data_IF_899260141144
#
_entry.id   IF_899260141144
#
_cell.length_a   1.000
_cell.length_b   1.000
_cell.length_c   1.000
_cell.angle_alpha   90.00
_cell.angle_beta   90.00
_cell.angle_gamma   90.00
#
_symmetry.space_group_name_H-M   'P 1'
#
loop_
_entity.id
_entity.type
_entity.pdbx_description
1 polymer ?
#
# COMPACT_ATOMS: atom_id res chain seq x y z
N UNK A 1 6.74 -18.83 -3.02
CA UNK A 1 6.00 -17.37 -2.43
C UNK A 1 6.25 -17.64 -0.76
N UNK A 2 6.34 -16.23 -0.48
CA UNK A 2 6.35 -16.06 0.97
C UNK A 2 4.77 -15.74 1.69
N UNK A 3 4.43 -16.26 2.90
CA UNK A 3 3.29 -16.30 3.42
C UNK A 3 3.07 -14.84 3.58
N UNK A 4 1.88 -15.10 3.09
CA UNK A 4 0.52 -13.71 3.43
C UNK A 4 0.33 -13.25 4.62
N UNK A 5 0.46 -14.25 5.52
CA UNK A 5 -0.51 -14.47 7.08
C UNK A 5 1.07 -13.73 7.87
N UNK A 6 2.49 -14.09 7.53
CA UNK A 6 4.16 -13.77 7.99
C UNK A 6 3.85 -12.42 7.96
N UNK A 7 3.86 -12.09 6.52
CA UNK A 7 3.89 -10.81 6.24
C UNK A 7 2.85 -10.13 7.36
N UNK A 8 1.43 -10.50 7.36
CA UNK A 8 0.17 -9.63 8.12
C UNK A 8 0.73 -9.64 9.62
N UNK A 9 0.86 -10.77 10.69
CA UNK A 9 1.49 -10.78 11.48
C UNK A 9 2.58 -9.94 11.98
N UNK A 10 3.68 -10.12 11.18
CA UNK A 10 4.96 -9.13 11.53
C UNK A 10 5.02 -8.01 11.64
N UNK A 11 4.21 -7.79 10.14
CA UNK A 11 4.20 -6.14 10.01
C UNK A 11 3.26 -5.23 9.90
N UNK A 12 2.18 -6.04 9.23
CA UNK A 12 1.30 -5.10 9.29
C UNK A 12 0.21 -5.12 10.87
N UNK A 13 -0.01 -6.15 11.07
CA UNK A 13 -0.60 -6.27 12.79
C UNK A 13 -0.01 -5.58 13.64
N UNK A 14 1.29 -4.98 13.62
CA UNK A 14 1.88 -4.09 14.55
C UNK A 14 2.39 -2.76 14.47
N UNK A 15 1.23 -2.32 13.35
CA UNK A 15 1.68 -0.78 12.58
C UNK A 15 0.87 0.16 13.48
N UNK A 16 1.42 1.17 14.03
CA UNK A 16 0.56 2.43 14.77
C UNK A 16 -0.09 2.99 13.95
N UNK A 17 -0.95 3.04 13.17
CA UNK A 17 -1.61 3.75 12.33
C UNK A 17 -1.78 4.78 12.36
N UNK A 18 -1.45 5.39 11.38
CA UNK A 18 -1.40 7.21 11.22
C UNK A 18 -0.82 7.96 12.72
N UNK A 19 -0.05 7.20 13.34
CA UNK A 19 0.39 8.25 14.41
C UNK A 19 1.51 9.22 14.53
N UNK A 20 2.01 9.04 13.29
CA UNK A 20 2.86 10.43 12.95
C UNK A 20 2.40 10.97 11.34
N UNK A 21 0.86 11.12 11.54
CA UNK A 21 0.52 11.69 9.94
C UNK A 21 0.09 13.27 10.42
N UNK A 22 1.24 13.98 9.74
CA UNK A 22 1.05 15.73 10.23
C UNK A 22 2.56 16.23 10.85
N UNK A 23 3.26 14.94 11.51
CA UNK A 23 4.26 15.15 11.92
C UNK A 23 5.82 15.00 11.08
N UNK A 24 6.90 15.58 11.33
CA UNK A 24 8.09 15.29 10.32
C UNK A 24 8.53 13.57 9.97
N UNK A 25 8.45 13.93 9.23
CA UNK A 25 8.49 12.38 7.73
C UNK A 25 9.71 12.09 7.88
N UNK A 26 10.21 10.68 8.83
CA UNK A 26 11.73 10.25 8.92
C UNK A 26 11.53 8.56 8.56
N UNK A 27 11.79 8.95 7.33
CA UNK A 27 11.79 7.54 6.46
C UNK A 27 12.74 7.02 5.66
N UNK A 28 13.22 5.66 5.84
CA UNK A 28 14.43 5.46 4.75
C UNK A 28 13.64 5.06 3.79
N UNK A 29 13.18 5.49 2.57
CA UNK A 29 12.61 5.02 1.10
C UNK A 29 13.63 4.99 0.00
N UNK A 30 13.21 4.43 -0.98
CA UNK A 30 14.14 4.64 -2.19
C UNK A 30 13.03 5.52 -3.35
N UNK A 31 11.95 5.98 -2.77
CA UNK A 31 11.57 6.83 -3.89
C UNK A 31 11.94 8.86 -3.06
N UNK A 32 11.54 9.51 -4.06
CA UNK A 32 11.82 10.92 -3.49
C UNK A 32 9.97 10.85 -3.21
N UNK A 33 9.81 12.50 -1.69
CA UNK A 33 8.85 12.55 -1.29
C UNK A 33 8.45 14.01 -1.62
N UNK A 34 7.14 14.38 -1.44
CA UNK A 34 6.94 15.64 -0.82
C UNK A 34 6.18 15.79 0.33
N UNK A 35 6.02 16.21 1.02
CA UNK A 35 5.59 16.11 2.55
C UNK A 35 3.97 16.92 2.23
N UNK A 36 2.62 16.26 2.28
CA UNK A 36 1.35 17.21 2.53
C UNK A 36 1.02 17.55 3.96
N UNK A 37 0.67 18.30 4.39
CA UNK A 37 0.94 19.12 5.75
C UNK A 37 -0.99 18.39 6.48
N UNK A 38 -1.89 18.18 5.88
CA UNK A 38 -3.28 18.16 6.06
C UNK A 38 -3.59 17.03 5.31
N UNK A 39 -5.14 16.26 6.24
CA UNK A 39 -5.85 15.19 5.73
C UNK A 39 -6.71 15.97 4.43
N UNK A 40 -7.23 17.38 4.09
CA UNK A 40 -7.82 17.45 3.46
C UNK A 40 -7.19 18.00 2.10
N UNK A 41 -5.62 17.69 2.47
CA UNK A 41 -5.03 17.66 0.60
C UNK A 41 -4.86 16.15 0.31
N UNK A 42 -4.44 15.18 1.70
CA UNK A 42 -4.62 14.11 1.47
C UNK A 42 -5.98 13.46 0.61
N UNK A 43 -6.90 13.83 0.94
CA UNK A 43 -8.54 13.56 0.10
C UNK A 43 -8.03 13.57 -1.18
N UNK A 44 -8.06 14.97 -1.45
CA UNK A 44 -7.55 15.74 -2.54
C UNK A 44 -6.81 14.65 -3.43
N UNK A 45 -5.51 14.37 -3.03
CA UNK A 45 -4.55 13.27 -3.68
C UNK A 45 -4.92 12.27 -3.82
N UNK A 46 -5.59 11.49 -2.91
CA UNK A 46 -6.13 9.93 -3.21
C UNK A 46 -7.38 10.40 -4.07
N UNK A 47 -6.90 10.14 -5.86
CA UNK A 47 -8.17 10.21 -6.47
C UNK A 47 -7.55 9.37 -7.84
N UNK A 48 -8.33 9.49 -8.80
CA UNK A 48 -8.04 8.33 -9.80
C UNK A 48 -6.62 8.68 -10.29
N UNK A 49 -5.99 9.56 -10.46
CA UNK A 49 -4.65 9.42 -11.00
C UNK A 49 -3.67 8.54 -10.69
N UNK A 50 -4.34 9.39 -8.75
CA UNK A 50 -3.39 8.16 -8.17
C UNK A 50 -3.37 6.42 -8.43
N UNK A 51 -4.81 6.12 -8.50
CA UNK A 51 -5.35 4.50 -8.04
C UNK A 51 -4.57 3.90 -9.99
N UNK A 52 -4.85 4.94 -10.68
CA UNK A 52 -4.41 4.42 -12.01
C UNK A 52 -2.86 3.95 -12.19
N UNK A 53 -2.18 5.18 -10.94
CA UNK A 53 -0.69 4.53 -11.05
C UNK A 53 -0.61 3.40 -10.60
N UNK A 54 -0.90 3.70 -9.40
CA UNK A 54 -0.99 2.27 -8.43
C UNK A 54 -1.54 0.77 -9.35
N UNK A 55 -2.44 0.56 -10.24
CA UNK A 55 -3.22 -0.03 -10.96
C UNK A 55 -2.16 -0.41 -12.07
N UNK A 56 -1.43 0.40 -12.78
CA UNK A 56 -0.58 0.45 -13.65
C UNK A 56 0.61 -0.19 -13.57
N UNK A 57 0.89 -0.29 -11.75
CA UNK A 57 2.29 -0.90 -11.66
C UNK A 57 2.26 -1.83 -11.10
N UNK A 58 0.61 -2.53 -10.68
CA UNK A 58 0.55 -3.51 -10.06
C UNK A 58 0.30 -4.46 -11.28
N UNK A 59 -0.25 -4.32 -12.33
CA UNK A 59 -0.76 -4.91 -13.80
C UNK A 59 0.69 -5.46 -14.85
N UNK A 60 1.78 -4.86 -13.92
CA UNK A 60 3.71 -4.86 -15.48
C UNK A 60 3.86 -5.72 -14.19
N UNK A 61 3.29 -5.99 -12.36
CA UNK A 61 4.00 -7.40 -11.70
C UNK A 61 2.99 -8.55 -12.30
N UNK A 62 2.29 -8.58 -12.31
CA UNK A 62 1.03 -9.60 -12.70
C UNK A 62 1.50 -10.01 -14.50
N UNK A 63 1.69 -8.86 -15.99
CA UNK A 63 2.04 -9.39 -16.41
C UNK A 63 3.38 -10.08 -16.47
N UNK A 64 4.02 -9.97 -15.47
CA UNK A 64 5.76 -10.56 -15.49
C UNK A 64 5.64 -11.81 -14.85
N UNK A 65 4.65 -11.95 -13.91
CA UNK A 65 4.44 -13.15 -13.32
C UNK A 65 3.81 -14.34 -14.28
N UNK A 66 2.72 -14.20 -15.02
CA UNK A 66 2.34 -14.66 -16.13
C UNK A 66 3.28 -14.86 -17.22
N UNK A 67 4.07 -14.18 -17.89
CA UNK A 67 4.63 -14.56 -18.75
C UNK A 67 6.39 -15.43 -18.00
N UNK A 68 6.72 -15.08 -16.87
CA UNK A 68 7.29 -15.90 -16.34
C UNK A 68 7.61 -17.13 -15.21
N UNK A 69 7.12 -16.84 -14.76
CA UNK A 69 6.39 -17.48 -13.47
C UNK A 69 4.55 -18.16 -13.59
N UNK A 70 4.34 -18.95 -14.63
CA UNK A 70 3.35 -19.08 -14.62
C UNK A 70 2.61 -20.42 -13.76
N UNK A 71 2.99 -21.05 -13.17
CA UNK A 71 2.61 -22.10 -12.50
C UNK A 71 2.08 -20.95 -10.98
N UNK A 72 3.60 -20.32 -10.35
CA UNK A 72 3.05 -19.26 -9.46
C UNK A 72 2.00 -18.58 -9.65
N UNK A 73 1.99 -17.69 -10.66
CA UNK A 73 0.77 -16.44 -11.09
C UNK A 73 -0.52 -17.08 -10.98
N UNK A 74 -0.90 -18.68 -11.27
CA UNK A 74 -2.04 -19.70 -11.04
C UNK A 74 -2.71 -19.40 -9.17
N UNK A 75 -1.91 -18.92 -8.59
CA UNK A 75 -1.65 -18.80 -6.90
C UNK A 75 -2.63 -17.69 -6.71
N UNK A 76 -2.29 -16.47 -7.57
CA UNK A 76 -2.61 -15.21 -7.02
C UNK A 76 -3.88 -14.93 -6.69
N UNK A 77 -5.06 -15.88 -7.39
CA UNK A 77 -5.83 -15.28 -6.34
C UNK A 77 -5.92 -16.42 -5.22
N UNK A 78 -5.90 -17.51 -4.72
CA UNK A 78 -5.41 -18.12 -3.92
C UNK A 78 -5.12 -16.82 -2.66
N UNK A 79 -3.76 -16.49 -2.59
CA UNK A 79 -2.98 -15.61 -1.97
C UNK A 79 -3.97 -14.42 -1.93
N UNK A 80 -4.50 -13.78 -2.80
CA UNK A 80 -5.61 -12.59 -2.59
C UNK A 80 -6.16 -12.83 -1.57
N UNK A 81 -7.26 -14.21 -1.71
CA UNK A 81 -8.25 -14.27 -1.21
C UNK A 81 -7.74 -14.02 0.52
N UNK A 82 -6.90 -14.87 0.82
CA UNK A 82 -6.46 -15.34 2.16
C UNK A 82 -5.58 -13.46 2.66
N UNK A 83 -5.00 -12.61 1.83
CA UNK A 83 -4.98 -11.28 2.36
C UNK A 83 -5.40 -11.05 2.45
N UNK A 84 -6.95 -10.94 1.57
CA UNK A 84 -8.13 -10.15 2.15
C UNK A 84 -9.22 -10.36 3.28
N UNK A 85 -9.06 -12.12 3.94
CA UNK A 85 -9.48 -12.23 4.92
C UNK A 85 -9.14 -11.78 5.84
N UNK A 86 -7.42 -12.08 5.94
CA UNK A 86 -6.38 -11.23 7.07
C UNK A 86 -6.84 -10.18 7.47
N UNK A 87 -6.53 -9.25 6.30
CA UNK A 87 -6.89 -7.64 6.55
C UNK A 87 -8.20 -7.39 6.79
N UNK A 88 -9.32 -8.10 6.67
CA UNK A 88 -10.97 -7.53 7.09
C UNK A 88 -11.19 -8.02 8.35
N UNK A 89 -10.70 -9.34 8.93
CA UNK A 89 -10.45 -9.79 9.96
C UNK A 89 -9.37 -9.40 11.08
N UNK A 90 -8.76 -8.02 10.82
CA UNK A 90 -7.97 -7.74 11.29
C UNK A 90 -7.88 -6.01 11.13
N UNK A 91 -6.26 -5.41 10.35
CA UNK A 91 -6.41 -3.85 10.92
C UNK A 91 -7.63 -3.15 10.04
N UNK A 92 -8.14 -3.80 9.30
CA UNK A 92 -9.18 -3.20 8.62
C UNK A 92 -10.40 -2.61 9.46
N UNK A 93 -11.01 -3.51 10.40
CA UNK A 93 -12.00 -2.77 11.37
C UNK A 93 -11.34 -1.59 11.87
N UNK A 94 -9.89 -1.67 12.46
CA UNK A 94 -9.43 -0.48 13.24
C UNK A 94 -9.14 0.91 12.38
N UNK A 95 -9.03 0.68 11.09
CA UNK A 95 -9.04 1.77 10.38
C UNK A 95 -10.06 2.28 9.83
N UNK A 96 -11.23 1.59 9.55
CA UNK A 96 -12.84 1.85 9.39
C UNK A 96 -12.85 2.98 10.44
N UNK A 97 -12.82 2.30 11.89
CA UNK A 97 -13.42 3.18 13.41
C UNK A 97 -12.29 4.70 12.95
N UNK A 98 -10.93 4.44 12.39
CA UNK A 98 -10.24 5.86 12.85
C UNK A 98 -11.00 6.38 11.27
N UNK A 99 -11.27 6.27 10.65
CA UNK A 99 -12.01 7.18 9.12
C UNK A 99 -13.34 7.45 9.81
N UNK A 100 -13.84 6.78 10.56
CA UNK A 100 -15.30 7.55 10.78
C UNK A 100 -15.35 8.57 11.90
N UNK A 101 -14.67 8.54 12.90
CA UNK A 101 -13.96 9.68 14.05
C UNK A 101 -13.37 10.32 13.14
N UNK A 102 -12.20 10.49 12.68
CA UNK A 102 -11.80 11.53 12.13
C UNK A 102 -12.87 12.05 10.63
N UNK A 103 -13.77 12.03 10.76
CA UNK A 103 -15.36 12.19 9.44
C UNK A 103 -13.83 12.16 8.59
N UNK A 104 -12.85 11.33 7.92
CA UNK A 104 -12.14 11.27 6.41
C UNK A 104 -13.71 9.89 5.37
N UNK A 105 -13.24 10.80 4.38
CA UNK A 105 -13.87 10.11 3.07
C UNK A 105 -13.08 9.00 3.25
N UNK A 106 -14.83 7.78 2.50
CA UNK A 106 -13.99 6.10 2.35
C UNK A 106 -12.81 6.41 1.27
N UNK A 107 -12.90 6.94 0.97
CA UNK A 107 -11.29 7.00 -0.67
C UNK A 107 -9.94 6.69 0.28
N UNK A 108 -10.42 7.40 1.58
CA UNK A 108 -8.67 7.16 2.22
C UNK A 108 -8.91 5.76 2.74
N UNK A 109 -9.86 5.28 3.04
CA UNK A 109 -9.88 3.74 3.66
C UNK A 109 -9.54 2.87 2.53
N UNK A 110 -10.48 3.08 1.40
CA UNK A 110 -10.44 2.85 0.23
C UNK A 110 -8.71 2.45 -0.54
N UNK A 111 -8.47 3.42 -0.56
CA UNK A 111 -6.71 3.62 -0.67
C UNK A 111 -5.72 2.72 -0.01
N UNK A 112 -6.38 2.81 1.37
CA UNK A 112 -5.03 2.01 2.64
C UNK A 112 -5.91 0.51 2.06
N UNK A 113 -6.74 -0.10 2.19
CA UNK A 113 -7.54 -1.33 1.89
C UNK A 113 -6.06 -1.92 0.34
N UNK A 114 -6.52 -1.10 -0.67
CA UNK A 114 -6.11 -1.79 -1.65
C UNK A 114 -4.27 -1.76 -1.61
N UNK A 115 -3.42 -0.89 -0.84
CA UNK A 115 -2.05 -0.61 -0.43
C UNK A 115 -1.71 -1.59 -0.34
N UNK A 116 -2.19 -2.12 1.07
CA UNK A 116 -1.85 -3.22 1.79
C UNK A 116 -2.04 -4.89 1.37
N UNK A 117 -3.24 -4.46 0.37
CA UNK A 117 -3.37 -5.97 -0.39
C UNK A 117 -2.17 -5.88 -1.60
N UNK A 118 -1.79 -4.84 -1.99
CA UNK A 118 -0.64 -4.77 -3.32
C UNK A 118 0.56 -4.99 -2.37
N UNK A 119 1.16 -4.56 -1.45
CA UNK A 119 2.23 -5.21 -0.45
C UNK A 119 2.35 -6.30 -0.44
N UNK A 120 1.18 -6.64 0.57
CA UNK A 120 1.37 -8.22 0.54
C UNK A 120 1.10 -8.98 -0.47
N UNK A 121 0.62 -8.78 -1.39
CA UNK A 121 0.89 -9.33 -3.23
C UNK A 121 2.33 -9.14 -3.22
N UNK A 122 2.96 -8.01 -3.59
CA UNK A 122 4.05 -8.03 -3.83
C UNK A 122 5.67 -8.78 -2.62
N UNK A 123 4.97 -8.91 -1.84
CA UNK A 123 6.10 -9.33 -1.34
C UNK A 123 5.98 -11.16 -1.06
N UNK A 124 4.57 -12.07 -1.28
CA UNK A 124 4.49 -13.05 -1.56
C UNK A 124 5.03 -13.83 -2.60
N UNK A 125 5.28 -12.76 -3.68
CA UNK A 125 6.01 -13.09 -5.05
C UNK A 125 7.85 -12.70 -4.86
N UNK A 126 8.14 -11.82 -3.91
CA UNK A 126 9.37 -11.27 -4.38
C UNK A 126 10.29 -12.77 -4.12
N UNK A 127 10.30 -14.20 -3.91
CA UNK A 127 11.14 -15.03 -4.32
C UNK A 127 11.63 -14.48 -6.28
N UNK A 128 10.48 -14.22 -6.63
CA UNK A 128 10.41 -14.46 -8.66
C UNK A 128 10.62 -13.06 -9.13
N UNK A 129 9.77 -12.11 -8.29
CA UNK A 129 9.89 -10.43 -8.70
C UNK A 129 10.82 -9.99 -7.78
N UNK A 130 11.58 -8.44 -7.94
CA UNK A 130 12.12 -7.78 -7.35
C UNK A 130 11.30 -7.05 -6.47
N UNK A 131 10.79 -6.85 -5.59
CA UNK A 131 10.29 -5.63 -4.32
C UNK A 131 10.65 -4.39 -5.17
N UNK A 132 9.37 -3.55 -4.95
CA UNK A 132 9.17 -2.54 -5.88
C UNK A 132 8.29 -1.27 -5.08
N UNK A 133 7.16 -0.70 -5.73
CA UNK A 133 6.59 0.56 -5.39
C UNK A 133 5.42 -0.02 -4.42
N UNK A 134 4.85 -1.10 -4.05
CA UNK A 134 4.09 -1.60 -3.22
C UNK A 134 4.83 -1.71 -1.76
N UNK A 135 5.42 -2.37 -1.46
CA UNK A 135 6.48 -2.19 -0.19
C UNK A 135 7.38 -1.26 0.04
N UNK A 136 7.69 -0.50 -1.21
CA UNK A 136 8.08 0.75 -0.83
C UNK A 136 6.70 1.77 -0.07
N UNK A 137 5.58 1.71 -0.25
CA UNK A 137 4.57 2.13 -0.05
C UNK A 137 4.19 1.98 1.49
N UNK A 138 4.58 0.71 1.76
CA UNK A 138 4.06 -0.53 2.99
C UNK A 138 5.22 0.49 4.36
N UNK A 139 6.47 1.02 4.03
CA UNK A 139 7.17 1.44 4.40
C UNK A 139 7.01 2.51 5.10
N UNK A 140 6.24 3.87 4.41
CA UNK A 140 5.25 4.66 4.86
C UNK A 140 4.08 4.73 6.29
N UNK A 141 3.38 3.18 5.63
CA UNK A 141 2.89 2.85 6.68
C UNK A 141 3.45 2.28 7.98
N UNK A 142 4.54 1.46 7.94
CA UNK A 142 5.41 1.20 8.49
C UNK A 142 5.77 2.08 9.84
N UNK A 143 6.05 3.34 9.21
CA UNK A 143 6.54 4.55 9.95
C UNK A 143 5.53 5.12 10.87
N UNK A 144 3.83 5.37 10.41
CA UNK A 144 2.53 5.61 11.09
C UNK A 144 2.45 6.76 9.90
N UNK A 145 3.13 7.01 8.88
CA UNK A 145 2.14 8.18 8.18
C UNK A 145 1.79 7.34 6.73
N UNK A 146 0.89 8.33 6.04
CA UNK A 146 -0.30 7.57 4.54
C UNK A 146 0.44 8.27 3.19
N UNK A 147 1.01 7.46 2.54
CA UNK A 147 1.04 7.98 0.98
C UNK A 147 -0.22 8.30 0.66
N UNK A 148 -0.03 9.24 -0.11
CA UNK A 148 -1.58 10.11 -0.94
C UNK A 148 -1.60 10.34 -1.85
N UNK A 149 -0.26 10.25 -2.70
CA UNK A 149 -0.42 10.65 -3.96
C UNK A 149 0.98 10.68 -4.92
N UNK A 150 0.99 11.13 -5.88
CA UNK A 150 2.36 10.76 -6.83
C UNK A 150 2.11 12.35 -7.60
N UNK A 151 3.52 12.74 -7.67
CA UNK A 151 3.68 14.22 -7.95
C UNK A 151 4.68 13.95 -9.49
N UNK A 152 4.68 14.10 -10.43
CA UNK A 152 5.26 14.19 -11.69
C UNK A 152 5.01 12.53 -12.26
N UNK A 153 5.71 12.30 -13.60
CA UNK A 153 5.45 11.18 -14.47
C UNK A 153 6.19 10.37 -14.16
N UNK A 154 5.82 8.77 -13.64
CA UNK A 154 6.30 7.67 -13.52
C UNK A 154 7.18 7.05 -14.57
N UNK A 155 8.24 6.61 -14.62
CA UNK A 155 8.88 6.90 -13.20
C UNK A 155 9.61 7.68 -12.10
N UNK A 156 9.93 8.75 -12.60
CA UNK A 156 10.56 10.21 -12.35
C UNK A 156 9.08 11.36 -11.77
N UNK A 157 9.45 11.32 -10.50
CA UNK A 157 8.40 12.08 -9.63
C UNK A 157 8.79 12.01 -8.59
N UNK A 158 7.78 12.38 -7.43
CA UNK A 158 7.68 12.43 -5.78
C UNK A 158 6.76 11.30 -5.12
N UNK A 159 6.55 10.92 -4.35
CA UNK A 159 5.58 10.30 -3.48
C UNK A 159 5.22 11.30 -2.88
N UNK A 160 3.36 11.58 -2.50
CA UNK A 160 3.12 12.49 -1.68
C UNK A 160 2.64 11.95 -0.40
N UNK A 161 3.27 12.33 0.85
CA UNK A 161 3.17 11.36 2.03
C UNK A 161 2.68 12.46 3.29
N UNK A 162 2.10 12.17 4.07
CA UNK A 162 1.29 12.73 5.29
C UNK A 162 1.23 12.07 6.23
#
# INVERSE_FOLDING_TARGET
MKSVKEFYDEKIAKIDWFSNCGNEINIITNLDFIHVNKWRDVEKNINSNWDNLKLHIRNSLTSSLHENWREEYREWNNITLEAKSLLKNGVLNELSTFIQENKLKNSVYESVEWDLLTAMMEYAYSPYVKLGFHTELFKVYESGHIPCGWKGKWPQGSLLIF
#
